data_IF_012934533260
#
_entry.id   IF_012934533260
#
_cell.length_a   1.000
_cell.length_b   1.000
_cell.length_c   1.000
_cell.angle_alpha   90.00
_cell.angle_beta   90.00
_cell.angle_gamma   90.00
#
_symmetry.space_group_name_H-M   'P 1'
#
loop_
_entity.id
_entity.type
_entity.pdbx_description
1 polymer ?
#
# COMPACT_ATOMS: atom_id res chain seq x y z
N UNK A 1 0.79 12.43 19.07
CA UNK A 1 0.24 11.89 17.96
C UNK A 1 0.33 10.87 18.72
N UNK A 2 -0.83 10.68 19.35
CA UNK A 2 -0.81 9.10 20.71
C UNK A 2 -1.90 8.14 20.03
N UNK A 3 -2.53 7.92 18.62
CA UNK A 3 -2.88 6.98 18.19
C UNK A 3 -2.61 6.38 17.19
N UNK A 4 -1.24 6.28 16.38
CA UNK A 4 -0.83 5.79 15.23
C UNK A 4 -1.08 4.34 15.43
N UNK A 5 -1.36 3.53 14.29
CA UNK A 5 -1.18 1.93 14.68
C UNK A 5 -1.13 1.55 13.40
N UNK A 6 -1.01 0.16 13.19
CA UNK A 6 -0.02 -0.56 12.08
C UNK A 6 -1.44 -0.57 11.30
N UNK A 7 -3.01 -0.49 11.49
CA UNK A 7 -3.56 0.03 10.45
C UNK A 7 -4.13 1.08 9.59
N UNK A 8 -3.23 1.96 10.27
CA UNK A 8 -2.58 3.75 9.91
C UNK A 8 -1.39 3.41 8.74
N UNK A 9 -0.94 2.47 9.03
CA UNK A 9 0.33 2.58 8.53
C UNK A 9 0.10 1.64 7.12
N UNK A 10 -0.91 0.53 7.52
CA UNK A 10 -1.67 -0.08 6.53
C UNK A 10 -2.90 1.01 5.24
N UNK A 11 -3.16 1.82 5.93
CA UNK A 11 -4.15 2.61 4.86
C UNK A 11 -2.73 3.99 4.32
N UNK A 12 -1.84 4.51 5.25
CA UNK A 12 -1.10 5.00 4.44
C UNK A 12 0.01 4.57 3.34
N UNK A 13 0.16 3.09 3.26
CA UNK A 13 1.02 2.77 2.04
C UNK A 13 0.02 2.55 1.05
N UNK A 14 -1.24 2.41 1.02
CA UNK A 14 -1.93 2.52 0.03
C UNK A 14 -2.04 4.02 -0.20
N UNK A 15 -2.64 4.50 0.52
CA UNK A 15 -2.64 6.52 -0.10
C UNK A 15 -1.38 6.74 -0.98
N UNK A 16 -0.45 5.87 -0.44
CA UNK A 16 0.34 6.26 -1.03
C UNK A 16 0.80 6.14 -2.86
N UNK A 17 0.84 4.63 -2.59
CA UNK A 17 0.62 3.79 -4.09
C UNK A 17 -0.37 4.28 -5.01
N UNK A 18 -1.48 5.14 -4.62
CA UNK A 18 -2.78 5.44 -5.39
C UNK A 18 -2.06 7.10 -6.06
N UNK A 19 -1.57 7.94 -4.81
CA UNK A 19 -1.56 9.66 -4.76
C UNK A 19 0.04 9.87 -5.58
N UNK A 20 0.77 8.82 -4.68
CA UNK A 20 2.22 9.39 -5.49
C UNK A 20 2.61 8.86 -6.71
N UNK A 21 1.64 8.15 -7.28
CA UNK A 21 1.99 8.04 -8.90
C UNK A 21 1.75 9.07 -10.08
N UNK A 22 0.49 9.85 -9.32
CA UNK A 22 -0.26 10.51 -10.76
C UNK A 22 -0.63 12.20 -9.96
N UNK A 23 -0.84 12.08 -8.87
CA UNK A 23 -1.07 13.30 -7.90
C UNK A 23 -2.45 13.17 -7.70
N UNK A 24 -3.55 12.44 -7.77
CA UNK A 24 -4.64 11.94 -7.24
C UNK A 24 -5.14 10.70 -7.06
N UNK A 25 -6.43 10.44 -6.64
CA UNK A 25 -6.75 9.60 -6.17
C UNK A 25 -8.26 9.34 -6.61
N UNK A 26 -8.89 8.37 -7.62
CA UNK A 26 -9.51 8.22 -8.73
C UNK A 26 -10.62 7.31 -7.22
N UNK A 27 -12.23 7.22 -7.72
CA UNK A 27 -13.43 6.13 -6.90
C UNK A 27 -12.40 4.82 -7.43
N UNK A 28 -12.24 4.33 -8.35
CA UNK A 28 -12.01 2.81 -8.57
C UNK A 28 -10.55 2.28 -7.75
N UNK A 29 -9.48 3.46 -7.62
CA UNK A 29 -8.80 3.00 -6.24
C UNK A 29 -9.40 3.02 -5.06
N UNK A 30 -9.77 4.24 -4.65
CA UNK A 30 -10.80 4.00 -3.29
C UNK A 30 -11.05 2.81 -3.10
N UNK A 31 -12.02 1.96 -3.43
CA UNK A 31 -12.48 1.42 -3.71
C UNK A 31 -12.00 -0.11 -3.65
N UNK A 32 -10.46 -0.48 -4.66
CA UNK A 32 -9.51 -1.24 -4.26
C UNK A 32 -9.12 -1.18 -3.05
N UNK A 33 -8.97 -0.34 -2.27
CA UNK A 33 -8.06 0.15 -1.04
C UNK A 33 -9.24 -0.40 -0.10
N UNK A 34 -10.08 0.09 -0.05
CA UNK A 34 -11.35 -0.48 0.50
C UNK A 34 -11.18 -1.77 1.02
N UNK A 35 -11.76 -2.35 -0.41
CA UNK A 35 -11.67 -3.69 -0.78
C UNK A 35 -10.34 -4.31 0.07
N UNK A 36 -9.12 -4.35 -0.03
CA UNK A 36 -8.31 -4.58 0.49
C UNK A 36 -7.94 -4.88 1.95
N UNK A 37 -8.36 -3.73 2.04
CA UNK A 37 -8.81 -3.24 4.18
C UNK A 37 -9.51 -4.98 4.78
N UNK A 38 -11.03 -4.81 3.67
CA UNK A 38 -11.68 -6.20 4.44
C UNK A 38 -11.04 -6.80 4.29
N UNK A 39 -9.84 -7.57 3.15
CA UNK A 39 -9.42 -8.51 3.10
C UNK A 39 -8.61 -8.77 4.11
N UNK A 40 -7.50 -8.06 4.51
CA UNK A 40 -6.44 -7.52 5.49
C UNK A 40 -6.77 -7.66 6.73
N UNK A 41 -7.97 -6.96 7.02
CA UNK A 41 -8.45 -6.32 8.49
C UNK A 41 -9.71 -7.38 8.40
N UNK A 42 -11.21 -8.20 8.42
CA UNK A 42 -12.04 -8.05 8.26
C UNK A 42 -12.68 -7.52 9.61
N UNK A 43 -12.31 -7.95 10.81
CA UNK A 43 -12.48 -7.15 11.64
C UNK A 43 -12.80 -5.45 12.13
N UNK A 44 -12.26 -5.39 11.30
CA UNK A 44 -12.30 -3.55 11.68
C UNK A 44 -13.64 -3.10 10.70
N UNK A 45 -14.43 -2.25 11.53
CA UNK A 45 -15.56 -1.77 11.23
C UNK A 45 -15.30 -0.74 10.23
N UNK A 46 -16.38 -0.29 9.23
CA UNK A 46 -16.40 0.37 8.01
C UNK A 46 -15.76 1.78 8.67
N UNK A 47 -16.90 2.27 10.08
CA UNK A 47 -16.62 3.57 10.59
C UNK A 47 -15.00 3.55 11.24
N UNK A 48 -14.40 2.55 11.75
CA UNK A 48 -13.45 2.66 11.95
C UNK A 48 -12.64 2.70 10.77
N UNK A 49 -12.49 2.47 10.09
CA UNK A 49 -11.79 2.94 8.43
C UNK A 49 -12.09 4.36 8.37
N UNK A 50 -12.61 4.86 8.00
CA UNK A 50 -13.41 5.91 7.89
C UNK A 50 -12.43 7.09 8.62
N UNK A 51 -12.38 6.91 10.29
CA UNK A 51 -11.70 7.39 10.94
C UNK A 51 -9.98 7.12 10.83
N UNK A 52 -9.56 6.34 10.40
CA UNK A 52 -8.26 5.82 9.78
C UNK A 52 -7.90 6.62 9.03
N UNK A 53 -8.72 6.68 7.88
CA UNK A 53 -8.53 7.07 6.40
C UNK A 53 -7.97 8.96 6.63
N UNK A 54 -9.34 9.19 7.20
CA UNK A 54 -9.05 11.04 7.60
C UNK A 54 -8.11 11.06 8.37
N UNK A 55 -7.55 10.07 9.43
CA UNK A 55 -6.17 10.36 9.89
C UNK A 55 -5.18 10.05 9.16
N UNK A 56 -4.91 9.10 8.31
CA UNK A 56 -3.88 9.13 7.57
C UNK A 56 -4.02 9.87 6.75
N UNK A 57 -5.01 11.30 5.69
CA UNK A 57 -4.83 11.98 4.55
C UNK A 57 -4.25 13.10 5.38
N UNK A 58 -4.86 13.64 6.75
CA UNK A 58 -4.45 14.53 7.77
C UNK A 58 -2.89 14.42 7.58
N UNK A 59 -2.41 13.97 7.86
CA UNK A 59 -0.87 13.24 8.35
C UNK A 59 -0.48 13.45 7.01
N UNK A 60 -0.71 12.11 5.74
CA UNK A 60 -0.28 12.79 4.31
C UNK A 60 -0.44 14.48 3.92
N UNK A 61 -1.26 15.01 4.16
CA UNK A 61 -1.08 16.39 4.11
C UNK A 61 -0.08 16.82 4.64
N UNK A 62 -0.01 16.75 5.75
CA UNK A 62 0.94 17.60 6.86
C UNK A 62 2.32 17.38 6.39
N UNK A 63 2.88 16.31 5.90
CA UNK A 63 4.32 15.85 5.72
C UNK A 63 4.62 16.97 4.69
N UNK A 64 3.73 17.70 3.99
CA UNK A 64 3.98 18.98 3.31
C UNK A 64 4.98 18.51 1.77
N UNK A 65 5.47 17.29 1.88
CA UNK A 65 6.41 17.62 0.70
C UNK A 65 6.80 15.76 0.30
N UNK A 66 6.81 15.17 -1.03
CA UNK A 66 7.08 13.92 -1.58
C UNK A 66 8.09 13.33 -0.83
N UNK A 67 9.41 14.01 -0.63
CA UNK A 67 10.62 12.98 0.24
C UNK A 67 9.85 12.54 1.45
N UNK A 68 9.42 13.44 2.12
CA UNK A 68 8.26 13.17 3.54
C UNK A 68 7.61 12.09 3.45
N UNK A 69 7.22 11.89 2.52
CA UNK A 69 5.41 10.86 1.99
C UNK A 69 6.78 9.79 2.04
N UNK A 70 7.33 9.93 0.92
CA UNK A 70 8.40 8.54 1.00
C UNK A 70 9.13 7.43 1.57
N UNK A 71 9.29 9.13 2.86
CA UNK A 71 9.93 8.25 4.03
C UNK A 71 9.33 7.62 4.99
N UNK A 72 8.14 8.68 5.31
CA UNK A 72 6.82 8.02 6.06
C UNK A 72 6.53 6.25 5.14
N UNK A 73 6.25 6.45 3.81
CA UNK A 73 6.13 4.95 3.24
C UNK A 73 6.96 4.14 3.60
N UNK A 74 8.37 3.98 3.27
CA UNK A 74 9.28 3.17 3.76
C UNK A 74 9.31 2.81 5.21
N UNK A 75 9.31 3.74 6.33
CA UNK A 75 8.74 3.31 7.44
C UNK A 75 7.13 2.76 7.83
N UNK A 76 6.25 2.81 7.17
CA UNK A 76 5.47 2.40 7.83
C UNK A 76 4.99 0.65 7.13
N UNK A 77 5.72 0.76 5.75
CA UNK A 77 6.31 -0.93 5.33
C UNK A 77 6.85 -1.20 6.52
N UNK A 78 8.14 -0.88 7.18
CA UNK A 78 8.74 -1.43 8.19
C UNK A 78 7.84 -1.73 9.40
N UNK A 79 7.13 -1.40 9.96
CA UNK A 79 6.26 -1.35 11.06
C UNK A 79 5.29 -2.68 10.57
N UNK A 80 4.70 -2.70 9.39
CA UNK A 80 3.91 -3.45 8.80
C UNK A 80 5.20 -4.71 8.83
N UNK A 81 5.93 -5.01 8.89
CA UNK A 81 7.10 -6.58 8.88
C UNK A 81 6.64 -7.22 9.66
N UNK A 82 5.81 -6.10 11.16
CA UNK A 82 5.47 -6.88 12.57
C UNK A 82 3.76 -7.74 12.06
N UNK A 83 3.11 -6.98 11.53
CA UNK A 83 1.74 -7.58 11.25
C UNK A 83 1.74 -9.02 11.06
N UNK A 84 2.56 -9.52 10.37
CA UNK A 84 2.92 -11.32 9.33
C UNK A 84 3.87 -11.92 10.03
N UNK A 85 3.26 -12.96 10.39
CA UNK A 85 3.86 -13.75 10.99
C UNK A 85 4.99 -14.79 10.01
N UNK A 86 4.47 -14.37 8.68
CA UNK A 86 4.67 -15.15 7.84
C UNK A 86 4.69 -14.68 6.41
N UNK A 87 5.93 -15.24 5.61
CA UNK A 87 5.54 -14.82 4.06
C UNK A 87 4.68 -14.24 3.43
N UNK A 88 3.56 -15.37 3.88
CA UNK A 88 2.30 -15.18 2.98
C UNK A 88 1.50 -14.03 3.42
N UNK A 89 1.63 -13.62 4.56
CA UNK A 89 1.08 -12.28 5.04
C UNK A 89 1.59 -11.10 4.55
N UNK A 90 3.42 -10.93 4.17
CA UNK A 90 3.99 -10.33 3.59
C UNK A 90 3.62 -10.09 2.15
N UNK A 91 3.32 -11.22 1.31
CA UNK A 91 3.13 -11.42 0.09
C UNK A 91 1.40 -11.06 -0.57
N UNK A 92 0.45 -11.28 0.50
CA UNK A 92 -0.62 -11.10 0.24
C UNK A 92 -0.61 -9.08 0.18
N UNK A 93 0.21 -8.44 1.08
CA UNK A 93 0.38 -7.19 0.92
C UNK A 93 1.11 -6.94 -0.49
N UNK A 94 2.06 -7.24 -1.10
CA UNK A 94 2.35 -6.64 -1.96
C UNK A 94 1.21 -6.84 -3.47
N UNK A 95 0.88 -8.24 -3.20
CA UNK A 95 -0.33 -8.26 -3.90
C UNK A 95 -1.50 -7.48 -4.13
N UNK A 96 -1.68 -6.48 -2.92
CA UNK A 96 -2.59 -5.62 -2.51
C UNK A 96 -2.48 -4.38 -2.89
N UNK A 97 -1.19 -4.02 -2.85
CA UNK A 97 -0.24 -2.84 -3.55
C UNK A 97 -0.28 -3.00 -5.28
N UNK A 98 0.05 -3.97 -5.32
CA UNK A 98 -0.35 -4.07 -6.99
C UNK A 98 -1.79 -4.36 -7.51
N UNK A 99 -2.53 -4.59 -6.81
CA UNK A 99 -3.97 -4.64 -6.96
C UNK A 99 -4.77 -3.51 -7.42
N UNK A 100 -4.02 -2.33 -6.22
CA UNK A 100 -4.10 -0.58 -6.57
C UNK A 100 -3.66 -0.25 -7.28
N UNK A 101 -2.70 -0.01 -7.66
CA UNK A 101 -1.86 0.54 -9.06
C UNK A 101 -2.84 0.00 -10.50
N UNK A 102 -3.44 -1.42 -10.63
CA UNK A 102 -4.06 -2.06 -11.33
C UNK A 102 -5.89 -1.67 -11.88
N UNK A 103 -5.78 -0.59 -10.77
CA UNK A 103 -7.27 0.13 -10.59
C UNK A 103 -7.51 0.81 -11.98
N UNK A 104 -6.28 1.66 -11.94
CA UNK A 104 -6.36 2.53 -13.30
C UNK A 104 -6.01 2.07 -14.12
N UNK A 105 -5.89 2.88 -15.41
CA UNK A 105 -5.87 2.30 -16.62
C UNK A 105 -4.68 1.59 -17.27
N UNK A 106 -3.41 2.25 -16.78
CA UNK A 106 -2.53 2.32 -16.77
C UNK A 106 -1.58 2.47 -15.34
N UNK A 107 -0.52 1.69 -15.36
CA UNK A 107 0.11 1.88 -14.58
C UNK A 107 1.50 2.32 -14.31
N UNK A 108 1.86 3.51 -13.31
CA UNK A 108 3.05 4.18 -14.08
C UNK A 108 4.46 3.55 -13.15
N UNK A 109 5.02 4.63 -13.82
CA UNK A 109 6.51 4.08 -13.14
C UNK A 109 6.69 4.19 -12.07
N UNK A 110 6.48 4.91 -11.51
CA UNK A 110 6.52 5.63 -9.73
C UNK A 110 5.72 4.48 -8.59
N UNK A 111 4.72 3.89 -9.17
CA UNK A 111 3.64 2.92 -8.50
C UNK A 111 4.60 1.52 -8.77
N UNK A 112 4.75 1.25 -9.88
CA UNK A 112 6.67 0.11 -9.65
C UNK A 112 7.36 0.55 -8.78
N UNK A 113 8.09 1.21 -8.86
CA UNK A 113 8.96 1.60 -7.97
C UNK A 113 8.49 1.49 -6.50
N UNK A 114 7.59 1.96 -6.23
CA UNK A 114 7.04 2.15 -4.55
C UNK A 114 6.68 0.10 -4.49
N UNK A 115 6.19 -0.55 -5.55
CA UNK A 115 5.84 -1.84 -5.08
C UNK A 115 7.30 -2.95 -4.82
N UNK A 116 8.22 -2.00 -6.02
CA UNK A 116 9.42 -2.90 -5.86
C UNK A 116 10.17 -2.55 -4.50
N UNK A 117 9.96 -1.11 -4.34
CA UNK A 117 10.29 -0.88 -2.75
C UNK A 117 9.79 -1.57 -1.53
N UNK A 118 8.61 -2.08 -1.65
CA UNK A 118 7.76 -2.93 -0.84
C UNK A 118 8.32 -4.50 -0.59
N UNK A 119 8.46 -4.81 -1.60
CA UNK A 119 9.33 -6.11 -1.76
C UNK A 119 10.58 -6.20 -1.39
N UNK A 120 11.46 -5.32 -1.41
CA UNK A 120 12.52 -4.87 -0.95
C UNK A 120 12.47 -5.02 0.66
N UNK A 121 11.80 -3.67 1.15
CA UNK A 121 11.05 -3.32 2.65
C UNK A 121 11.05 -4.77 3.54
N UNK A 122 9.84 -5.32 2.73
CA UNK A 122 9.46 -6.17 2.73
C UNK A 122 10.46 -8.13 3.27
N UNK A 123 11.50 -7.44 2.76
CA UNK A 123 12.61 -8.96 3.10
C UNK A 123 11.77 -10.19 1.58
N UNK A 124 11.38 -10.16 0.43
CA UNK A 124 10.81 -10.87 -0.42
C UNK A 124 11.69 -11.06 -1.97
N UNK A 125 12.34 -9.98 -2.27
CA UNK A 125 13.53 -9.89 -3.04
C UNK A 125 13.31 -11.21 -3.85
N UNK A 126 13.62 -12.17 -3.13
CA UNK A 126 14.20 -13.92 -3.39
C UNK A 126 12.57 -14.62 -3.62
N UNK A 127 11.85 -14.06 -3.22
CA UNK A 127 10.34 -15.11 -2.81
C UNK A 127 9.32 -14.37 -3.91
N UNK A 128 9.63 -13.24 -4.23
CA UNK A 128 8.79 -12.44 -5.32
C UNK A 128 9.33 -12.19 -6.66
N UNK A 129 8.52 -12.28 -7.79
CA UNK A 129 8.40 -12.34 -8.83
C UNK A 129 7.50 -11.23 -9.38
N UNK A 130 7.96 -10.02 -10.20
CA UNK A 130 6.93 -9.21 -10.68
C UNK A 130 7.41 -8.67 -12.30
N UNK A 131 6.33 -9.04 -13.16
CA UNK A 131 5.82 -8.77 -14.70
C UNK A 131 5.46 -7.69 -14.75
N UNK A 132 5.82 -6.34 -15.26
CA UNK A 132 4.77 -5.76 -15.65
C UNK A 132 4.81 -6.10 -17.38
N UNK A 133 2.94 -5.84 -17.32
CA UNK A 133 2.94 -5.67 -19.38
C UNK A 133 1.97 -4.34 -19.54
N UNK A 134 1.90 -4.21 -20.79
CA UNK A 134 1.47 -2.77 -21.13
C UNK A 134 -0.04 -1.99 -20.43
N UNK A 135 -0.85 -3.95 -19.62
CA UNK A 135 -2.27 -3.23 -18.99
C UNK A 135 -2.23 -3.74 -17.87
N UNK A 136 -1.01 -4.90 -17.51
CA UNK A 136 -1.34 -5.18 -16.16
C UNK A 136 -0.37 -5.43 -15.42
N UNK A 137 -0.23 -5.63 -13.78
CA UNK A 137 1.20 -6.02 -13.09
C UNK A 137 0.79 -7.45 -12.31
N UNK A 138 1.92 -8.63 -13.12
CA UNK A 138 1.26 -9.82 -12.07
C UNK A 138 2.61 -9.87 -11.12
N UNK A 139 2.02 -10.74 -9.78
CA UNK A 139 3.22 -10.86 -8.63
C UNK A 139 2.72 -11.98 -7.87
N UNK A 140 3.88 -12.74 -8.47
CA UNK A 140 4.06 -14.49 -8.52
C UNK A 140 5.10 -14.32 -6.86
N UNK A 141 4.75 -15.58 -6.30
CA UNK A 141 5.35 -16.24 -5.45
C UNK A 141 6.14 -17.14 -6.04
N UNK A 142 7.83 -17.04 -5.98
CA UNK A 142 8.66 -17.98 -6.68
C UNK A 142 8.85 -19.31 -5.63
N UNK A 143 7.70 -20.27 -6.04
CA UNK A 143 8.48 -21.68 -5.03
C UNK A 143 9.64 -22.10 -5.05
#
# INVERSE_FOLDING_TARGET
MENWSLNHDLVYVFVCVSYLADGEIDDSEKDAMRGNIKVTQPNLSDGDYDTISSQVVDEFIALGNESARSAKYTESLNALKSMFDADEGKFKLIKNLAYIARADEFIHENEMAMIEEAITVLDMVAKVNIVKTDSTLFVDFRS
#
